data_IF_546004628305
#
_entry.id   IF_546004628305
#
_cell.length_a   1.000
_cell.length_b   1.000
_cell.length_c   1.000
_cell.angle_alpha   90.00
_cell.angle_beta   90.00
_cell.angle_gamma   90.00
#
_symmetry.space_group_name_H-M   'P 1'
#
loop_
_entity.id
_entity.type
_entity.pdbx_description
1 polymer ?
#
# COMPACT_ATOMS: atom_id res chain seq x y z
N UNK A 1 -20.60 66.04 59.68
CA UNK A 1 -21.71 64.97 60.01
C UNK A 1 -21.13 64.05 59.30
N UNK A 2 -19.92 63.29 59.70
CA UNK A 2 -20.38 62.10 60.33
C UNK A 2 -20.87 60.85 59.53
N UNK A 3 -19.69 59.86 59.00
CA UNK A 3 -19.92 58.13 59.21
C UNK A 3 -20.88 57.62 57.53
N UNK A 4 -20.59 56.92 57.22
CA UNK A 4 -20.25 55.27 57.29
C UNK A 4 -20.28 54.47 56.14
N UNK A 5 -19.37 53.70 55.46
CA UNK A 5 -18.88 52.18 55.91
C UNK A 5 -19.72 51.66 54.30
N UNK A 6 -18.94 50.65 53.91
CA UNK A 6 -18.74 49.47 53.22
C UNK A 6 -18.67 49.38 51.56
N UNK A 7 -17.29 49.30 51.45
CA UNK A 7 -16.72 48.14 50.90
C UNK A 7 -17.40 47.19 50.19
N UNK A 8 -16.88 47.30 49.12
CA UNK A 8 -17.01 45.69 48.17
C UNK A 8 -16.12 46.19 47.03
N UNK A 9 -14.97 45.38 47.68
CA UNK A 9 -13.59 45.17 46.56
C UNK A 9 -14.41 43.69 45.94
N UNK A 10 -14.52 43.67 44.80
CA UNK A 10 -14.78 42.34 43.97
C UNK A 10 -13.51 42.67 42.68
N UNK A 11 -12.04 42.15 42.90
CA UNK A 11 -11.02 42.33 41.82
C UNK A 11 -11.01 40.69 41.38
N UNK A 12 -11.79 39.85 40.75
CA UNK A 12 -11.29 38.58 40.42
C UNK A 12 -9.83 38.70 39.67
N UNK A 13 -9.01 38.69 39.93
CA UNK A 13 -7.52 38.84 39.11
C UNK A 13 -7.64 37.04 39.06
N UNK A 14 -8.29 36.47 37.90
CA UNK A 14 -7.68 35.40 37.39
C UNK A 14 -6.78 35.58 36.31
N UNK A 15 -5.58 35.27 36.70
CA UNK A 15 -4.39 34.93 36.05
C UNK A 15 -4.53 33.61 35.14
N UNK A 16 -5.43 33.93 34.33
CA UNK A 16 -5.06 32.86 33.15
C UNK A 16 -3.83 33.62 32.30
N UNK A 17 -2.97 33.15 32.62
CA UNK A 17 -1.66 33.44 31.72
C UNK A 17 -0.74 32.07 31.95
N UNK A 18 -1.38 31.39 31.09
CA UNK A 18 -0.93 29.91 31.49
C UNK A 18 -0.84 28.62 30.35
N UNK A 19 -2.23 28.58 29.88
CA UNK A 19 -2.48 27.61 28.77
C UNK A 19 -2.19 28.09 27.06
N UNK A 20 -1.72 28.95 26.95
CA UNK A 20 -1.34 28.86 25.66
C UNK A 20 -0.70 28.36 24.92
N UNK A 21 0.59 28.60 25.78
CA UNK A 21 2.02 27.47 25.52
C UNK A 21 2.08 26.58 25.29
N UNK A 22 1.28 25.90 26.38
CA UNK A 22 1.36 24.18 26.40
C UNK A 22 0.18 23.63 24.98
N UNK A 23 -1.00 23.94 24.76
CA UNK A 23 -1.02 23.53 23.42
C UNK A 23 -0.19 23.83 22.45
N UNK A 24 0.30 25.31 22.18
CA UNK A 24 1.33 25.33 21.29
C UNK A 24 1.89 24.13 21.21
N UNK A 25 2.63 23.76 22.03
CA UNK A 25 4.14 23.04 22.31
C UNK A 25 3.70 21.68 21.95
N UNK A 26 2.33 21.39 22.63
CA UNK A 26 2.08 19.82 22.06
C UNK A 26 1.43 19.76 20.54
N UNK A 27 0.84 20.65 20.27
CA UNK A 27 0.62 20.63 18.65
C UNK A 27 1.70 20.63 17.61
N UNK A 28 2.88 21.05 18.42
CA UNK A 28 3.97 21.02 17.42
C UNK A 28 4.66 20.09 17.99
N UNK A 29 4.72 19.24 18.84
CA UNK A 29 5.66 17.54 18.90
C UNK A 29 4.97 16.75 17.72
N UNK A 30 2.92 17.04 18.20
CA UNK A 30 2.16 15.66 17.33
C UNK A 30 2.75 16.01 15.66
N UNK A 31 3.15 17.57 15.26
CA UNK A 31 3.38 17.73 13.92
C UNK A 31 4.71 17.03 13.68
N UNK A 32 5.52 16.79 14.55
CA UNK A 32 6.70 16.62 13.70
C UNK A 32 6.63 15.11 14.22
N UNK A 33 6.14 14.50 15.09
CA UNK A 33 5.48 13.20 15.13
C UNK A 33 4.89 12.65 13.49
N UNK A 34 4.18 13.38 13.13
CA UNK A 34 3.34 12.71 12.28
C UNK A 34 4.56 13.09 10.69
N UNK A 35 5.18 13.95 10.61
CA UNK A 35 6.35 14.11 9.71
C UNK A 35 7.08 13.20 9.77
N UNK A 36 7.53 12.76 10.73
CA UNK A 36 8.40 11.20 10.78
C UNK A 36 7.76 10.44 10.44
N UNK A 37 6.54 10.39 10.39
CA UNK A 37 5.54 8.95 10.48
C UNK A 37 5.58 9.11 8.83
N UNK A 38 5.41 10.11 8.05
CA UNK A 38 5.25 10.39 6.50
C UNK A 38 6.23 9.89 5.91
N UNK A 39 7.82 10.35 6.47
CA UNK A 39 9.21 9.99 5.64
C UNK A 39 9.79 8.78 6.36
N UNK A 40 8.88 7.64 6.57
CA UNK A 40 9.39 6.81 7.32
C UNK A 40 8.11 5.93 5.87
N UNK A 41 7.15 6.62 5.86
CA UNK A 41 6.03 6.17 5.24
C UNK A 41 6.16 6.02 3.70
N UNK A 42 6.96 5.20 2.51
CA UNK A 42 7.03 5.58 1.14
C UNK A 42 6.09 5.48 0.74
N UNK A 43 4.47 6.10 0.81
CA UNK A 43 2.96 5.84 0.40
C UNK A 43 3.16 6.31 -0.91
N UNK A 44 4.26 7.42 -1.73
CA UNK A 44 4.74 7.49 -3.04
C UNK A 44 5.13 6.24 -4.14
N UNK A 45 5.46 5.16 -3.41
CA UNK A 45 5.68 3.86 -4.41
C UNK A 45 4.65 3.29 -4.73
N UNK A 46 3.30 3.27 -3.92
CA UNK A 46 1.84 2.96 -4.53
C UNK A 46 1.32 3.85 -5.57
N UNK A 47 1.98 5.30 -5.85
CA UNK A 47 1.95 5.94 -7.26
C UNK A 47 2.38 5.21 -8.13
N UNK A 48 3.36 4.46 -8.13
CA UNK A 48 3.71 3.78 -9.48
C UNK A 48 3.39 2.69 -9.69
N UNK A 49 3.07 1.83 -8.48
CA UNK A 49 1.68 1.16 -8.78
C UNK A 49 0.69 1.08 -9.58
N UNK A 50 0.27 2.47 -9.67
CA UNK A 50 -1.30 2.92 -10.49
C UNK A 50 -0.36 3.09 -11.31
N UNK A 51 0.64 3.11 -11.95
CA UNK A 51 0.81 3.47 -13.42
C UNK A 51 1.29 1.80 -14.35
N UNK A 52 1.78 1.14 -13.24
CA UNK A 52 2.20 0.29 -13.98
C UNK A 52 1.21 -1.32 -14.00
N UNK A 53 -0.16 -0.75 -13.24
CA UNK A 53 -1.13 -1.86 -13.59
C UNK A 53 -2.02 -1.30 -15.14
N UNK A 54 -2.28 -0.52 -15.54
CA UNK A 54 -2.96 -0.47 -17.01
C UNK A 54 -2.30 -1.23 -17.97
N UNK A 55 -1.01 -0.67 -18.24
CA UNK A 55 -0.17 -1.31 -18.47
C UNK A 55 0.70 -2.73 -18.78
N UNK A 56 -0.17 -3.74 -17.38
CA UNK A 56 0.29 -5.03 -17.37
C UNK A 56 -1.47 -5.51 -17.64
N UNK A 57 -2.28 -4.93 -17.83
CA UNK A 57 -3.62 -5.39 -18.22
C UNK A 57 -4.00 -4.81 -19.94
N UNK A 58 -3.48 -3.89 -20.27
CA UNK A 58 -3.18 -3.92 -21.57
C UNK A 58 -2.38 -4.90 -22.50
N UNK A 59 -0.96 -5.34 -21.93
CA UNK A 59 -0.45 -6.34 -21.96
C UNK A 59 -1.22 -7.91 -22.41
N UNK A 60 -1.66 -8.08 -20.75
CA UNK A 60 -2.46 -9.39 -21.11
C UNK A 60 -3.68 -9.12 -21.73
N UNK A 61 -4.60 -8.44 -22.45
CA UNK A 61 -5.50 -8.32 -23.46
C UNK A 61 -4.83 -8.19 -24.34
N UNK A 62 -4.15 -7.98 -24.80
CA UNK A 62 -3.08 -7.92 -26.37
C UNK A 62 -2.52 -9.42 -26.79
N UNK A 63 -2.14 -10.01 -25.48
CA UNK A 63 -1.97 -11.53 -25.80
C UNK A 63 -3.67 -12.03 -26.27
N UNK A 64 -4.31 -12.16 -25.19
CA UNK A 64 -5.87 -12.59 -25.55
C UNK A 64 -6.32 -12.75 -27.10
N UNK A 65 -6.10 -10.85 -27.94
CA UNK A 65 -6.94 -10.76 -28.60
C UNK A 65 -6.18 -11.07 -29.63
N UNK A 66 -4.80 -11.61 -29.47
CA UNK A 66 -3.75 -12.47 -30.77
C UNK A 66 -3.77 -14.07 -30.66
N UNK A 67 -4.07 -14.40 -29.42
CA UNK A 67 -4.87 -15.75 -29.19
C UNK A 67 -5.25 -16.02 -30.48
N UNK A 68 -4.35 -17.49 -31.55
CA UNK A 68 -4.81 -18.00 -32.48
C UNK A 68 -5.82 -16.91 -33.47
N UNK A 69 -4.85 -15.96 -33.70
CA UNK A 69 -5.28 -15.00 -34.99
C UNK A 69 -4.64 -15.10 -36.02
N UNK A 70 -3.28 -15.02 -35.43
CA UNK A 70 -2.06 -15.09 -36.43
C UNK A 70 -1.01 -16.26 -36.08
N UNK A 71 -0.08 -15.81 -37.07
CA UNK A 71 0.90 -16.95 -36.93
C UNK A 71 2.01 -16.44 -35.76
N UNK A 72 2.56 -17.58 -35.28
CA UNK A 72 3.36 -16.89 -33.82
C UNK A 72 4.33 -16.02 -33.95
N UNK A 73 4.84 -15.92 -35.12
CA UNK A 73 5.88 -15.18 -35.18
C UNK A 73 5.38 -13.46 -36.01
N UNK A 74 4.19 -13.69 -36.21
CA UNK A 74 3.41 -12.04 -36.43
C UNK A 74 2.89 -11.87 -34.53
N UNK A 75 2.26 -12.63 -34.07
CA UNK A 75 1.90 -12.48 -32.72
C UNK A 75 2.97 -12.18 -32.07
N UNK A 76 4.38 -12.48 -32.06
CA UNK A 76 5.72 -12.04 -31.28
C UNK A 76 6.04 -10.80 -31.20
N UNK A 77 6.45 -10.43 -32.91
CA UNK A 77 6.59 -9.14 -32.84
C UNK A 77 5.88 -8.08 -32.74
N UNK A 78 4.20 -8.23 -32.85
CA UNK A 78 3.68 -7.27 -32.55
C UNK A 78 3.38 -7.29 -30.84
N UNK A 79 3.37 -8.33 -30.18
CA UNK A 79 3.34 -8.17 -28.42
C UNK A 79 5.13 -7.71 -28.44
N UNK A 80 5.74 -7.64 -28.72
CA UNK A 80 7.56 -6.78 -28.47
C UNK A 80 6.60 -5.25 -28.85
N UNK A 81 6.15 -4.61 -29.64
CA UNK A 81 6.12 -3.60 -30.63
C UNK A 81 5.03 -2.78 -29.19
N UNK A 82 4.14 -3.66 -28.88
CA UNK A 82 3.27 -3.40 -27.78
C UNK A 82 4.05 -3.17 -26.58
N UNK A 83 4.59 -4.11 -26.17
CA UNK A 83 5.26 -4.46 -25.13
C UNK A 83 6.61 -2.90 -25.20
N UNK A 84 6.84 -2.21 -26.18
CA UNK A 84 7.60 -1.22 -26.48
C UNK A 84 6.68 0.30 -25.99
N UNK A 85 5.59 0.20 -26.90
CA UNK A 85 4.53 1.88 -26.54
C UNK A 85 4.45 1.74 -25.10
N UNK A 86 4.07 -0.04 -24.24
CA UNK A 86 3.61 0.27 -22.67
C UNK A 86 4.82 0.80 -22.30
N UNK A 87 5.70 0.43 -22.39
CA UNK A 87 7.40 0.54 -21.46
C UNK A 87 7.30 2.48 -21.40
N UNK A 88 7.02 2.55 -22.84
CA UNK A 88 7.22 4.49 -23.04
C UNK A 88 6.15 4.95 -22.33
N UNK A 89 4.93 4.56 -22.07
CA UNK A 89 3.73 5.03 -21.34
C UNK A 89 4.36 5.30 -19.71
N UNK A 90 4.71 3.93 -19.19
CA UNK A 90 5.38 3.93 -18.09
C UNK A 90 6.58 4.62 -17.66
N UNK A 91 7.41 4.97 -18.67
CA UNK A 91 8.49 5.94 -18.28
C UNK A 91 7.99 7.14 -18.13
N UNK A 92 7.60 7.73 -19.43
CA UNK A 92 6.47 8.97 -19.09
C UNK A 92 5.72 9.25 -18.14
N UNK A 93 5.10 8.80 -17.66
CA UNK A 93 3.70 8.73 -16.36
C UNK A 93 4.44 8.66 -15.28
N UNK A 94 5.29 7.65 -14.88
CA UNK A 94 6.14 7.55 -13.68
C UNK A 94 6.67 8.43 -13.19
N UNK A 95 7.14 9.63 -13.59
CA UNK A 95 7.94 10.93 -12.85
C UNK A 95 6.53 12.06 -12.44
N UNK A 96 5.45 11.71 -13.48
CA UNK A 96 4.56 12.65 -13.24
C UNK A 96 3.58 12.19 -11.67
N UNK A 97 3.06 10.96 -12.17
CA UNK A 97 2.58 10.53 -10.67
C UNK A 97 3.39 10.47 -9.20
N UNK A 98 4.95 10.49 -8.96
CA UNK A 98 6.00 10.57 -8.31
C UNK A 98 5.80 11.98 -7.94
N UNK A 99 5.85 12.75 -8.99
CA UNK A 99 5.78 14.41 -8.34
C UNK A 99 4.39 14.82 -7.90
N UNK A 100 3.69 14.22 -8.40
CA UNK A 100 2.12 14.79 -7.69
C UNK A 100 2.10 13.36 -5.91
N UNK A 101 2.27 12.77 -6.25
CA UNK A 101 2.39 11.97 -4.97
C UNK A 101 3.40 12.70 -3.65
N UNK A 102 4.24 12.52 -4.37
CA UNK A 102 5.01 13.58 -2.88
C UNK A 102 4.51 15.26 -2.78
N UNK A 103 4.14 16.29 -3.72
CA UNK A 103 3.51 17.17 -3.75
C UNK A 103 2.29 16.99 -2.11
N UNK A 104 1.36 15.75 -2.51
CA UNK A 104 -0.17 16.00 -2.19
C UNK A 104 0.34 15.01 -1.25
N UNK A 105 0.90 14.15 -0.64
CA UNK A 105 1.83 13.05 0.39
C UNK A 105 1.08 13.76 1.27
N UNK A 106 2.19 15.08 2.06
CA UNK A 106 1.75 15.79 3.12
C UNK A 106 0.41 16.31 3.56
N UNK A 107 0.13 17.40 2.16
CA UNK A 107 -1.49 17.95 2.54
C UNK A 107 -2.49 17.11 2.66
N UNK A 108 -2.29 15.78 2.48
CA UNK A 108 -3.72 14.60 2.07
C UNK A 108 -3.31 14.06 3.20
N UNK A 109 -2.04 13.68 4.13
CA UNK A 109 -2.44 12.06 4.80
C UNK A 109 -1.76 13.06 6.05
N UNK A 110 -1.37 14.23 5.93
CA UNK A 110 -0.88 15.32 7.53
C UNK A 110 -2.02 14.83 8.31
N UNK A 111 -3.11 15.54 8.01
CA UNK A 111 -4.40 16.06 8.88
C UNK A 111 -4.97 14.57 9.43
N UNK A 112 -5.37 13.63 8.14
CA UNK A 112 -5.68 12.14 8.60
C UNK A 112 -5.28 11.88 9.92
N UNK A 113 -3.90 11.61 9.83
CA UNK A 113 -2.85 11.18 10.78
C UNK A 113 -3.13 11.87 12.22
N UNK A 114 -2.78 13.27 12.40
CA UNK A 114 -2.83 14.17 13.10
C UNK A 114 -4.56 14.10 13.97
N UNK A 115 -5.14 13.54 13.36
CA UNK A 115 -7.21 13.65 13.46
C UNK A 115 -7.24 12.21 14.22
N UNK A 116 -6.53 11.20 13.47
CA UNK A 116 -7.19 9.77 14.02
C UNK A 116 -5.75 9.19 15.26
N UNK A 117 -4.74 9.59 15.16
CA UNK A 117 -4.02 9.19 15.87
C UNK A 117 -3.44 10.22 17.38
N UNK A 118 -3.21 9.49 18.89
CA UNK A 118 -2.23 10.51 19.44
C UNK A 118 -1.15 10.84 19.54
N UNK A 119 -0.20 11.39 20.17
CA UNK A 119 1.80 11.31 20.47
C UNK A 119 1.90 10.24 20.74
N UNK A 120 1.70 9.05 21.23
CA UNK A 120 1.80 7.99 21.93
C UNK A 120 1.97 6.78 20.85
N UNK A 121 0.84 7.08 20.48
CA UNK A 121 0.22 5.65 19.13
C UNK A 121 1.26 6.56 17.85
N UNK A 122 1.58 7.51 17.64
CA UNK A 122 2.42 7.71 16.71
C UNK A 122 4.05 7.30 16.73
N UNK A 123 4.28 7.44 17.96
CA UNK A 123 5.47 7.25 18.67
C UNK A 123 5.72 5.81 18.20
N UNK A 124 4.58 4.72 18.93
CA UNK A 124 4.64 3.34 18.65
C UNK A 124 4.56 3.03 17.11
N UNK A 125 3.86 3.57 16.18
CA UNK A 125 4.14 3.50 14.25
C UNK A 125 5.68 3.63 14.06
N UNK A 126 6.01 4.66 14.81
CA UNK A 126 7.55 5.10 14.41
C UNK A 126 8.41 3.90 14.43
N UNK A 127 8.12 3.54 15.87
CA UNK A 127 9.13 2.62 16.39
C UNK A 127 8.81 1.29 15.76
N UNK A 128 7.33 0.99 15.20
CA UNK A 128 7.21 -0.35 14.42
C UNK A 128 7.95 0.01 12.81
N UNK A 129 7.89 0.98 12.37
CA UNK A 129 8.46 1.22 10.80
C UNK A 129 9.82 1.15 10.78
N UNK A 130 10.53 1.75 12.07
CA UNK A 130 12.17 1.68 12.33
C UNK A 130 12.47 0.10 12.63
N UNK A 131 11.82 -0.64 13.16
CA UNK A 131 11.94 -1.87 13.60
C UNK A 131 12.88 -2.76 12.37
N UNK A 132 14.13 -2.67 12.64
CA UNK A 132 15.20 -3.57 12.09
C UNK A 132 15.04 -5.02 12.14
N UNK A 133 13.73 -5.69 13.65
CA UNK A 133 13.45 -7.09 13.57
C UNK A 133 12.53 -7.18 12.89
N UNK A 134 11.58 -6.14 12.70
CA UNK A 134 10.77 -6.11 11.58
C UNK A 134 10.69 -6.47 10.18
N UNK A 135 12.26 -5.77 9.72
CA UNK A 135 12.95 -5.93 8.67
C UNK A 135 13.64 -7.52 8.64
N UNK A 136 14.12 -7.61 9.19
CA UNK A 136 14.81 -9.00 9.17
C UNK A 136 13.83 -10.12 9.38
N UNK A 137 12.76 -9.75 9.76
CA UNK A 137 11.83 -10.34 9.37
C UNK A 137 11.36 -10.80 8.22
N UNK A 138 10.41 -9.89 7.38
CA UNK A 138 10.23 -9.63 6.05
C UNK A 138 11.26 -10.02 5.19
N UNK A 139 12.37 -10.02 5.63
CA UNK A 139 13.55 -10.60 4.44
C UNK A 139 13.72 -12.47 4.74
N UNK A 140 13.44 -12.26 5.96
CA UNK A 140 13.00 -14.04 5.87
C UNK A 140 12.06 -14.56 5.43
N UNK A 141 11.10 -14.18 5.53
CA UNK A 141 9.46 -14.45 5.22
C UNK A 141 9.45 -15.39 3.73
N UNK A 142 10.13 -15.23 2.46
CA UNK A 142 10.22 -16.24 1.93
C UNK A 142 10.66 -17.66 2.05
N UNK A 143 11.79 -17.56 2.83
CA UNK A 143 12.35 -18.63 3.86
C UNK A 143 11.51 -19.66 4.97
N UNK A 144 10.40 -19.16 5.20
CA UNK A 144 9.69 -19.15 6.07
C UNK A 144 8.27 -19.87 5.15
N UNK A 145 8.31 -19.38 3.96
CA UNK A 145 7.27 -19.53 3.11
C UNK A 145 7.84 -20.81 2.58
N UNK A 146 8.25 -20.74 2.05
CA UNK A 146 9.20 -22.15 1.24
C UNK A 146 9.45 -23.50 2.15
N UNK A 147 9.41 -23.36 3.18
CA UNK A 147 9.97 -24.50 4.72
C UNK A 147 8.75 -24.71 4.55
N UNK A 148 7.79 -24.09 4.78
CA UNK A 148 6.67 -24.53 5.27
C UNK A 148 5.98 -25.17 4.22
N UNK A 149 5.76 -24.59 3.10
CA UNK A 149 5.21 -25.24 1.70
C UNK A 149 6.04 -26.63 0.87
N UNK A 150 7.08 -27.10 1.30
CA UNK A 150 7.84 -27.72 0.95
C UNK A 150 7.30 -28.87 2.51
N UNK A 151 6.29 -28.90 3.33
CA UNK A 151 6.47 -29.85 4.04
C UNK A 151 5.18 -30.04 3.76
N UNK A 152 4.20 -29.03 3.31
CA UNK A 152 2.77 -29.33 3.45
C UNK A 152 2.74 -30.37 2.08
N UNK A 153 3.32 -30.05 0.86
CA UNK A 153 3.48 -30.92 -0.17
C UNK A 153 4.17 -32.19 -0.07
N UNK A 154 4.93 -32.31 1.01
CA UNK A 154 5.30 -33.54 1.26
C UNK A 154 4.25 -34.93 2.31
N UNK A 155 3.74 -34.25 3.44
CA UNK A 155 2.39 -34.71 3.39
C UNK A 155 1.18 -34.53 3.10
N UNK A 156 0.84 -33.90 2.00
CA UNK A 156 -0.16 -33.93 1.57
C UNK A 156 -0.08 -34.77 -0.16
N UNK A 157 1.36 -35.18 -0.57
CA UNK A 157 1.00 -35.60 -1.75
C UNK A 157 0.51 -36.88 -2.41
N UNK A 158 0.34 -37.87 -1.09
CA UNK A 158 -0.18 -39.17 -1.50
C UNK A 158 -2.12 -38.71 -1.00
N UNK A 159 -2.74 -38.05 -0.46
CA UNK A 159 -3.54 -37.52 -0.51
C UNK A 159 -4.28 -36.63 -1.83
N UNK A 160 -3.11 -35.96 -2.54
CA UNK A 160 -3.70 -35.08 -3.91
C UNK A 160 -3.30 -35.94 -4.78
N UNK A 161 -2.61 -36.43 -5.12
CA UNK A 161 -1.91 -36.89 -6.49
C UNK A 161 -3.64 -37.90 -6.98
N UNK A 162 -3.83 -38.83 -6.31
CA UNK A 162 -5.41 -39.41 -6.94
C UNK A 162 -6.55 -38.63 -7.62
N UNK A 163 -6.63 -37.16 -6.51
CA UNK A 163 -7.22 -36.22 -7.09
C UNK A 163 -6.86 -35.18 -7.99
N UNK A 164 -5.63 -35.71 -8.34
CA UNK A 164 -5.01 -34.12 -9.20
C UNK A 164 -5.39 -35.18 -10.79
N UNK A 165 -4.87 -36.58 -10.57
CA UNK A 165 -4.98 -37.51 -11.58
C UNK A 165 -6.73 -37.54 -12.08
N UNK A 166 -7.80 -37.56 -11.43
CA UNK A 166 -8.69 -37.55 -11.65
C UNK A 166 -9.13 -36.46 -12.67
N UNK A 167 -9.18 -35.27 -11.66
CA UNK A 167 -9.51 -33.78 -12.55
C UNK A 167 -8.96 -34.33 -13.69
N UNK A 168 -7.61 -34.14 -14.11
CA UNK A 168 -6.87 -33.95 -15.40
C UNK A 168 -7.64 -34.96 -16.53
N UNK A 169 -7.86 -36.03 -16.15
CA UNK A 169 -9.17 -37.17 -16.77
C UNK A 169 -10.38 -36.62 -17.23
N UNK A 170 -10.97 -36.04 -16.31
CA UNK A 170 -12.05 -35.67 -16.71
C UNK A 170 -12.18 -34.38 -17.38
N UNK A 171 -11.28 -33.09 -17.38
CA UNK A 171 -10.63 -32.17 -18.22
C UNK A 171 -10.74 -32.45 -19.99
N UNK A 172 -9.70 -33.17 -19.84
CA UNK A 172 -8.99 -34.12 -21.00
C UNK A 172 -10.37 -34.96 -21.64
N UNK A 173 -10.86 -35.55 -20.86
CA UNK A 173 -12.50 -35.98 -21.35
C UNK A 173 -13.69 -35.09 -22.13
N UNK A 174 -13.89 -33.78 -21.21
CA UNK A 174 -14.67 -32.77 -21.55
C UNK A 174 -14.06 -32.03 -22.71
N UNK A 175 -12.67 -31.61 -23.15
CA UNK A 175 -12.31 -31.37 -24.14
C UNK A 175 -12.30 -31.89 -25.16
N UNK A 176 -12.17 -33.27 -25.83
CA UNK A 176 -12.04 -34.38 -26.47
C UNK A 176 -13.39 -34.14 -26.61
N UNK A 177 -14.38 -34.33 -26.39
CA UNK A 177 -15.97 -34.14 -26.38
C UNK A 177 -16.57 -33.09 -27.68
N UNK A 178 -16.24 -31.77 -27.07
CA UNK A 178 -16.15 -30.58 -27.73
C UNK A 178 -15.69 -30.44 -28.49
N UNK A 179 -14.42 -31.36 -29.09
CA UNK A 179 -13.66 -31.11 -30.51
C UNK A 179 -14.50 -32.43 -31.22
N UNK A 180 -15.29 -33.36 -30.85
CA UNK A 180 -15.71 -33.88 -31.74
C UNK A 180 -17.22 -33.79 -31.92
N UNK A 181 -17.97 -32.78 -31.79
CA UNK A 181 -19.41 -32.37 -32.07
C UNK A 181 -18.86 -31.48 -33.73
N UNK A 182 -19.76 -32.46 -34.86
CA UNK A 182 -19.39 -31.81 -35.80
C UNK A 182 -20.05 -30.03 -35.98
#
# INVERSE_FOLDING_TARGET
MMMFKRFVLFVFLIAIAGTCAAQDAASSEKQKLVQKVLALWHLEDAAVVMVQRPAADAMQQARIALQGRVSAAKQEATLRDIAADLQKYVDEATPIVRDNALRLKTPAVAPLLAQSFNDEELRQLIALLESPVKKKFEQMLPQFERAFGEKIAAESRAAIDPKLQAMTQSVGLKLRGATMTP
#
